data_IF_841277805560
#
_entry.id   IF_841277805560
#
_cell.length_a   1.000
_cell.length_b   1.000
_cell.length_c   1.000
_cell.angle_alpha   90.00
_cell.angle_beta   90.00
_cell.angle_gamma   90.00
#
_symmetry.space_group_name_H-M   'P 1'
#
loop_
_entity.id
_entity.type
_entity.pdbx_description
1 polymer ?
#
# COMPACT_ATOMS: atom_id res chain seq x y z
N UNK A 1 -5.92 5.52 -9.72
CA UNK A 1 -4.85 4.58 -9.60
C UNK A 1 -3.44 5.33 -9.12
N UNK A 2 -2.70 5.52 -10.03
CA UNK A 2 -0.81 5.86 -9.84
C UNK A 2 -2.06 7.52 -8.44
N UNK A 3 -2.33 8.14 -9.07
CA UNK A 3 -2.68 9.85 -7.84
C UNK A 3 -3.10 9.13 -6.77
N UNK A 4 -4.18 8.35 -6.66
CA UNK A 4 -4.89 7.79 -5.49
C UNK A 4 -4.40 7.55 -4.68
N UNK A 5 -2.88 6.44 -5.29
CA UNK A 5 -2.11 5.32 -4.68
C UNK A 5 -1.33 6.25 -4.02
N UNK A 6 -0.99 7.21 -4.42
CA UNK A 6 0.03 8.48 -3.76
C UNK A 6 -0.53 8.91 -2.85
N UNK A 7 -2.19 9.50 -2.81
CA UNK A 7 -2.56 10.12 -1.20
C UNK A 7 -2.95 9.14 -0.50
N UNK A 8 -3.31 7.91 -0.88
CA UNK A 8 -3.27 6.53 0.53
C UNK A 8 -1.82 6.26 0.94
N UNK A 9 -0.66 5.95 0.47
CA UNK A 9 0.42 5.95 0.82
C UNK A 9 1.07 7.31 1.77
N UNK A 10 0.59 8.28 1.29
CA UNK A 10 1.15 9.20 1.86
C UNK A 10 0.48 9.68 3.47
N UNK A 11 -0.95 9.24 3.12
CA UNK A 11 -1.75 9.71 4.30
C UNK A 11 -1.42 8.31 5.90
N UNK A 12 -1.31 6.67 4.83
CA UNK A 12 -0.74 5.66 5.56
C UNK A 12 0.45 6.28 6.43
N UNK A 13 0.82 6.97 6.06
CA UNK A 13 2.79 7.03 6.87
C UNK A 13 2.75 8.33 7.22
N UNK A 14 1.43 9.43 7.57
CA UNK A 14 1.14 10.76 8.05
C UNK A 14 2.22 11.82 7.98
N UNK A 15 2.25 11.63 5.74
CA UNK A 15 3.29 12.86 5.58
C UNK A 15 2.28 13.93 5.09
N UNK A 16 2.99 15.02 4.98
CA UNK A 16 2.34 16.23 3.94
C UNK A 16 2.91 15.84 2.86
N UNK A 17 2.34 16.75 2.28
CA UNK A 17 2.61 17.03 0.67
C UNK A 17 4.37 17.14 0.56
N UNK A 18 4.43 18.38 0.86
CA UNK A 18 5.41 19.08 1.34
C UNK A 18 6.89 18.35 1.56
N UNK A 19 6.35 17.31 2.42
CA UNK A 19 7.31 16.14 2.85
C UNK A 19 7.56 15.44 1.48
N UNK A 20 6.46 14.50 0.99
CA UNK A 20 6.98 13.55 0.00
C UNK A 20 7.76 14.79 -1.14
N UNK A 21 7.24 16.00 -1.47
CA UNK A 21 7.90 16.72 -2.28
C UNK A 21 9.42 16.48 -2.74
N UNK A 22 9.36 17.05 -1.20
CA UNK A 22 11.47 16.75 -0.69
C UNK A 22 11.60 15.75 -1.23
N UNK A 23 10.88 14.52 -1.14
CA UNK A 23 11.69 12.98 -1.43
C UNK A 23 11.92 13.15 -2.99
N UNK A 24 11.22 13.65 -3.53
CA UNK A 24 11.50 13.54 -4.93
C UNK A 24 12.40 15.06 -5.99
N UNK A 25 12.35 16.21 -4.70
CA UNK A 25 13.04 17.33 -5.15
C UNK A 25 12.15 18.32 -5.84
N UNK A 26 10.98 18.26 -6.10
CA UNK A 26 10.16 19.14 -6.35
C UNK A 26 9.28 19.67 -5.74
N UNK A 27 8.79 21.36 -6.11
CA UNK A 27 7.93 21.75 -5.35
C UNK A 27 6.56 21.34 -4.75
N UNK A 28 6.16 21.59 -3.42
CA UNK A 28 4.48 21.01 -3.15
C UNK A 28 3.76 21.14 -4.22
N UNK A 29 3.28 22.23 -5.06
CA UNK A 29 2.59 22.45 -6.03
C UNK A 29 2.46 21.74 -7.22
N UNK A 30 3.96 21.42 -7.47
CA UNK A 30 4.15 20.21 -8.42
C UNK A 30 3.43 19.13 -8.43
N UNK A 31 3.88 18.52 -6.76
CA UNK A 31 3.34 17.18 -6.39
C UNK A 31 2.06 17.35 -6.04
N UNK A 32 1.27 18.10 -5.47
CA UNK A 32 0.21 17.89 -5.53
C UNK A 32 -1.12 18.05 -6.58
N UNK A 33 -0.23 18.62 -8.29
CA UNK A 33 -0.80 18.17 -9.14
C UNK A 33 -0.45 16.35 -9.36
N UNK A 34 -0.04 15.43 -8.93
CA UNK A 34 0.37 14.26 -8.90
C UNK A 34 -1.00 13.35 -8.69
N UNK A 35 -1.41 14.38 -7.39
CA UNK A 35 -2.17 13.74 -6.70
C UNK A 35 -3.66 13.78 -6.77
N UNK A 36 -3.59 15.06 -7.78
CA UNK A 36 -4.97 15.56 -8.75
C UNK A 36 -5.01 14.47 -9.76
N UNK A 37 -3.81 13.99 -10.30
CA UNK A 37 -4.30 13.70 -11.79
C UNK A 37 -4.22 14.56 -13.04
N UNK A 38 -3.41 15.70 -12.41
CA UNK A 38 -3.23 16.63 -13.50
C UNK A 38 -2.42 16.49 -14.31
N UNK A 39 -0.97 15.89 -13.73
CA UNK A 39 -0.01 15.52 -14.54
C UNK A 39 1.01 14.36 -13.71
N UNK A 40 1.50 13.41 -14.72
CA UNK A 40 2.12 12.38 -14.50
C UNK A 40 3.85 12.54 -13.96
N UNK A 41 4.52 11.55 -12.61
CA UNK A 41 5.58 12.16 -12.34
C UNK A 41 6.23 10.81 -13.63
N UNK A 42 7.76 11.08 -13.94
CA UNK A 42 8.55 10.27 -14.46
C UNK A 42 8.67 9.18 -13.93
N UNK A 43 9.10 8.14 -14.98
CA UNK A 43 9.53 6.97 -14.25
C UNK A 43 10.39 6.88 -12.75
N UNK A 44 11.76 7.69 -13.12
CA UNK A 44 12.84 7.43 -12.21
C UNK A 44 12.41 8.47 -11.02
N UNK A 45 11.33 9.34 -10.74
CA UNK A 45 10.55 9.96 -9.90
C UNK A 45 9.57 8.55 -9.28
N UNK A 46 8.44 8.16 -10.00
CA UNK A 46 8.15 6.56 -9.93
C UNK A 46 9.06 6.10 -9.10
N UNK A 47 9.72 5.40 -9.46
CA UNK A 47 11.06 4.38 -8.80
C UNK A 47 11.71 5.02 -7.65
N UNK A 48 11.46 6.48 -7.39
CA UNK A 48 12.29 6.94 -6.15
C UNK A 48 11.34 6.76 -5.00
N UNK A 49 9.74 7.12 -5.04
CA UNK A 49 8.59 6.95 -4.48
C UNK A 49 8.01 5.52 -4.06
N UNK A 50 8.63 4.71 -5.37
CA UNK A 50 8.51 2.88 -4.65
C UNK A 50 9.23 2.89 -3.45
N UNK A 51 10.48 3.24 -4.34
CA UNK A 51 11.56 3.08 -3.06
C UNK A 51 11.71 3.18 -1.82
N UNK A 52 10.98 4.36 -1.69
CA UNK A 52 10.65 5.74 -0.56
C UNK A 52 9.78 4.46 -0.09
N UNK A 53 8.35 4.53 0.05
CA UNK A 53 7.30 3.63 0.30
C UNK A 53 7.58 2.19 0.70
N UNK A 54 8.83 1.35 0.13
CA UNK A 54 9.13 -0.06 0.18
C UNK A 54 8.16 -1.16 -0.70
N UNK A 55 7.86 -0.51 -1.82
CA UNK A 55 6.64 -1.40 -2.71
C UNK A 55 7.11 -1.25 -4.08
N UNK A 56 6.56 -2.40 -4.92
CA UNK A 56 6.97 -2.30 -6.15
C UNK A 56 6.40 -1.51 -7.33
N UNK A 57 7.27 -0.93 -8.21
CA UNK A 57 7.18 0.49 -8.71
C UNK A 57 5.44 -0.12 -9.37
N UNK A 58 5.48 -1.49 -10.29
CA UNK A 58 4.25 -1.72 -10.63
C UNK A 58 2.96 -1.72 -9.54
N UNK A 59 3.47 -2.10 -8.43
CA UNK A 59 1.96 -1.35 -7.53
C UNK A 59 2.13 -0.02 -7.21
N UNK A 60 3.03 1.03 -7.45
CA UNK A 60 2.38 2.39 -7.25
C UNK A 60 1.91 2.74 -8.66
N UNK A 61 2.30 2.36 -9.64
CA UNK A 61 1.44 2.36 -10.90
C UNK A 61 0.09 2.11 -11.33
N UNK A 62 0.26 0.30 -10.60
CA UNK A 62 -1.39 -0.39 -11.27
C UNK A 62 -1.88 -0.84 -10.04
N UNK A 63 -1.80 -0.94 -8.61
CA UNK A 63 -2.41 -1.14 -7.75
C UNK A 63 -3.92 -0.29 -7.54
N UNK A 64 -5.02 -1.53 -7.30
CA UNK A 64 -6.02 -0.81 -7.32
C UNK A 64 -7.43 -1.82 -7.03
N UNK A 65 -6.42 -2.01 -5.79
CA UNK A 65 -7.52 -3.25 -4.96
C UNK A 65 -8.45 -2.95 -3.56
N UNK A 66 -9.65 -2.79 -3.76
CA UNK A 66 -11.01 -2.22 -3.02
C UNK A 66 -11.02 -3.28 -2.28
N UNK A 67 -11.58 -2.82 -0.47
CA UNK A 67 -12.39 -4.21 0.47
C UNK A 67 -13.81 -3.43 0.64
N UNK A 68 -14.73 -4.05 0.47
CA UNK A 68 -16.03 -2.61 -0.16
C UNK A 68 -16.00 -1.35 -1.07
N UNK A 69 -16.12 -0.76 0.05
CA UNK A 69 -15.60 0.69 -0.34
C UNK A 69 -14.27 1.31 -0.59
N UNK A 70 -13.66 0.38 0.50
CA UNK A 70 -12.15 1.12 0.49
C UNK A 70 -11.49 0.42 0.02
N UNK A 71 -10.85 1.63 -0.25
CA UNK A 71 -9.21 1.64 -1.44
C UNK A 71 -7.79 1.28 -0.78
N UNK A 72 -7.98 0.02 -0.33
CA UNK A 72 -6.56 -0.42 -0.23
C UNK A 72 -5.09 0.33 -0.60
N UNK A 73 -3.87 0.31 -0.02
CA UNK A 73 -2.55 0.37 0.13
C UNK A 73 -2.37 -0.18 -0.69
N UNK A 74 -1.21 -0.25 -1.94
CA UNK A 74 0.32 -1.13 -2.24
C UNK A 74 0.30 -1.90 -1.13
N UNK A 75 0.43 -2.77 -1.06
CA UNK A 75 1.38 -3.50 0.13
C UNK A 75 2.65 -3.55 0.07
N UNK A 76 3.63 -3.59 1.16
CA UNK A 76 5.28 -3.68 0.77
C UNK A 76 5.53 -5.00 0.23
N UNK A 77 6.32 -4.21 -0.44
CA UNK A 77 7.48 -5.68 -1.19
C UNK A 77 7.22 -6.64 -0.59
N UNK A 78 7.04 -7.76 -1.31
CA UNK A 78 6.84 -9.03 -0.46
C UNK A 78 5.61 -9.24 0.40
N UNK A 79 4.87 -8.63 0.15
CA UNK A 79 3.69 -8.88 0.94
C UNK A 79 2.86 -8.40 0.11
N UNK A 80 1.53 -9.28 0.82
CA UNK A 80 0.53 -9.85 -0.44
C UNK A 80 -0.67 -9.18 0.80
N UNK A 81 -1.97 -8.63 -0.18
CA UNK A 81 -3.07 -8.16 0.24
C UNK A 81 -3.82 -9.63 0.57
N UNK A 82 -4.23 -10.21 1.68
CA UNK A 82 -5.16 -11.37 1.36
C UNK A 82 -6.81 -10.85 1.80
N UNK A 83 -7.05 -9.89 1.98
CA UNK A 83 -8.35 -9.32 2.07
C UNK A 83 -8.60 -8.81 3.77
N UNK A 84 -9.72 -8.89 4.47
CA UNK A 84 -9.68 -8.19 5.74
C UNK A 84 -10.12 -9.17 6.49
N UNK A 85 -10.55 -9.76 8.18
CA UNK A 85 -10.91 -10.21 8.61
C UNK A 85 -12.06 -9.71 9.71
N UNK A 86 -12.66 -10.23 10.33
CA UNK A 86 -13.72 -9.77 11.94
C UNK A 86 -12.46 -10.77 12.41
N UNK A 87 -12.59 -10.01 13.73
CA UNK A 87 -12.22 -10.64 15.37
C UNK A 87 -13.50 -11.04 15.77
N UNK A 88 -13.22 -12.42 15.75
CA UNK A 88 -14.59 -13.28 16.74
C UNK A 88 -15.17 -12.48 18.49
N UNK A 89 -15.88 -12.94 19.12
CA UNK A 89 -16.21 -12.77 20.08
C UNK A 89 -14.60 -13.49 21.43
N UNK A 90 -13.79 -14.34 20.91
CA UNK A 90 -13.05 -15.08 21.67
C UNK A 90 -12.08 -14.62 21.48
N UNK A 91 -12.07 -13.16 20.75
CA UNK A 91 -10.17 -12.70 19.90
C UNK A 91 -10.04 -13.87 19.57
N UNK A 92 -10.51 -14.58 18.60
CA UNK A 92 -9.83 -15.43 17.21
C UNK A 92 -10.33 -14.91 16.08
N UNK A 93 -9.49 -15.04 15.12
CA UNK A 93 -9.29 -14.81 13.79
C UNK A 93 -9.30 -15.67 13.14
N UNK A 94 -9.78 -16.03 11.39
CA UNK A 94 -9.43 -17.25 10.69
C UNK A 94 -8.87 -16.26 9.45
N UNK A 95 -7.61 -17.12 9.44
CA UNK A 95 -6.61 -16.46 8.21
C UNK A 95 -7.13 -16.88 7.14
N UNK A 96 -7.15 -16.20 5.69
CA UNK A 96 -8.01 -16.71 4.90
C UNK A 96 -7.34 -17.95 4.15
N UNK A 97 -7.69 -19.03 3.34
CA UNK A 97 -7.63 -20.14 2.94
C UNK A 97 -6.52 -19.80 1.72
N UNK A 98 -6.59 -18.94 0.96
CA UNK A 98 -5.32 -18.65 0.42
C UNK A 98 -3.84 -18.46 1.15
N UNK A 99 -4.23 -17.34 1.99
CA UNK A 99 -2.79 -17.45 2.87
C UNK A 99 -2.26 -18.48 3.35
N UNK A 100 -3.34 -19.11 3.76
CA UNK A 100 -2.87 -20.57 4.58
C UNK A 100 -2.06 -21.54 3.59
N UNK A 101 -2.86 -21.50 2.04
CA UNK A 101 -2.11 -22.67 1.10
C UNK A 101 -0.80 -22.31 0.92
N UNK A 102 -0.78 -21.27 0.73
CA UNK A 102 0.75 -20.17 0.12
C UNK A 102 1.51 -20.74 1.15
N UNK A 103 1.36 -20.78 2.35
CA UNK A 103 2.39 -20.16 3.57
C UNK A 103 2.39 -21.54 4.48
N UNK A 104 1.57 -22.91 3.47
CA UNK A 104 1.65 -24.34 4.17
C UNK A 104 1.16 -24.42 5.69
N UNK A 105 0.15 -23.09 6.17
CA UNK A 105 -0.27 -23.44 7.03
C UNK A 105 -1.44 -24.66 7.43
N UNK A 106 -1.42 -25.12 8.54
CA UNK A 106 -2.39 -26.04 8.64
C UNK A 106 -2.88 -25.99 10.43
N UNK A 107 -3.59 -27.30 11.17
CA UNK A 107 -3.77 -27.25 12.17
C UNK A 107 -2.78 -27.59 13.30
N UNK A 108 -2.65 -26.54 14.00
CA UNK A 108 -1.26 -27.11 15.23
C UNK A 108 -0.07 -26.23 14.83
N UNK A 109 -0.11 -25.73 13.13
CA UNK A 109 0.63 -24.76 13.27
C UNK A 109 0.96 -23.19 13.85
N UNK A 110 1.92 -22.92 14.70
CA UNK A 110 2.57 -21.72 15.45
C UNK A 110 3.04 -20.54 15.02
N UNK A 111 2.39 -19.64 14.90
CA UNK A 111 2.32 -18.24 14.31
C UNK A 111 2.94 -17.18 15.92
N UNK A 112 4.53 -16.06 15.77
CA UNK A 112 4.28 -15.54 16.48
C UNK A 112 3.96 -14.25 16.23
N UNK A 113 3.21 -13.55 16.93
CA UNK A 113 2.09 -12.50 16.99
C UNK A 113 3.37 -11.54 17.31
N UNK A 114 3.68 -10.05 16.62
CA UNK A 114 4.78 -9.00 16.82
C UNK A 114 3.80 -7.84 17.64
#
# INVERSE_FOLDING_TARGET
>A
MLSENLVILRNLKGLTQEQVAEVVEISRQSYAKWEQGETVPDIEKCDRLASFYGIRLDALMHYDEKVGNTKMAPPPEGKFLWGTIKLGNRGQIVIPKEARDKYGLQEGSRLVVL
#
